data_IF_537431235769
#
_entry.id   IF_537431235769
#
_cell.length_a   1.000
_cell.length_b   1.000
_cell.length_c   1.000
_cell.angle_alpha   90.00
_cell.angle_beta   90.00
_cell.angle_gamma   90.00
#
_symmetry.space_group_name_H-M   'P 1'
#
loop_
_entity.id
_entity.type
_entity.pdbx_description
1 polymer ?
#
# COMPACT_ATOMS: atom_id res chain seq x y z
N UNK A 1 -3.59 -6.32 20.76
CA UNK A 1 -3.96 -5.22 20.94
C UNK A 1 -4.46 -4.70 19.22
N UNK A 2 -5.28 -4.97 18.61
CA UNK A 2 -5.62 -4.95 17.26
C UNK A 2 -4.24 -4.00 16.47
N UNK A 3 -3.82 -5.26 15.43
CA UNK A 3 -3.20 -4.70 14.36
C UNK A 3 -3.94 -3.90 13.67
N UNK A 4 -3.38 -2.46 13.58
CA UNK A 4 -4.18 -1.56 13.19
C UNK A 4 -3.22 -1.34 11.17
N UNK A 5 -3.98 -2.25 10.39
CA UNK A 5 -3.50 -2.79 9.31
C UNK A 5 -3.61 -1.03 8.70
N UNK A 6 -2.46 -1.11 7.68
CA UNK A 6 -2.43 0.67 7.10
C UNK A 6 -3.87 0.70 6.39
N UNK A 7 -4.27 1.77 5.61
CA UNK A 7 -5.57 1.78 5.31
C UNK A 7 -4.84 3.00 3.67
N UNK A 8 -3.30 2.91 3.93
CA UNK A 8 -2.98 3.43 2.82
C UNK A 8 -2.93 2.85 1.78
N UNK A 9 -3.00 1.64 1.92
CA UNK A 9 -3.00 0.87 0.05
C UNK A 9 -4.87 0.89 -0.17
N UNK A 10 -5.90 1.69 0.82
CA UNK A 10 -6.94 1.80 -0.38
C UNK A 10 -7.11 3.15 -1.04
N UNK A 11 -5.68 3.42 -0.95
CA UNK A 11 -5.18 4.32 -2.24
C UNK A 11 -4.07 3.98 -3.50
N UNK A 12 -4.42 3.01 -3.13
CA UNK A 12 -3.90 1.70 -4.55
C UNK A 12 -4.86 1.51 -6.16
N UNK A 13 -4.63 1.46 -6.77
CA UNK A 13 -5.59 1.24 -7.85
C UNK A 13 -6.55 -0.08 -7.79
N UNK A 14 -6.13 -1.13 -6.70
CA UNK A 14 -7.23 -2.23 -6.43
C UNK A 14 -8.20 -1.33 -5.21
N UNK A 15 -7.14 -0.73 -4.66
CA UNK A 15 -7.92 -0.10 -3.36
C UNK A 15 -9.30 1.22 -4.10
N UNK A 16 -8.83 1.52 -5.26
CA UNK A 16 -9.57 2.28 -5.80
C UNK A 16 -11.12 1.81 -6.18
N UNK A 17 -10.69 1.03 -6.79
CA UNK A 17 -11.39 0.11 -7.53
C UNK A 17 -12.53 -0.79 -6.98
N UNK A 18 -11.95 -0.61 -5.41
CA UNK A 18 -12.67 -1.47 -4.58
C UNK A 18 -13.75 -0.67 -3.62
N UNK A 19 -13.26 0.70 -3.68
CA UNK A 19 -14.26 1.60 -3.03
C UNK A 19 -15.07 2.09 -3.91
N UNK A 20 -14.90 2.16 -5.14
CA UNK A 20 -15.86 2.76 -6.43
C UNK A 20 -17.07 1.91 -6.31
N UNK A 21 -16.53 0.25 -6.67
CA UNK A 21 -17.65 -0.05 -6.24
C UNK A 21 -18.33 -0.79 -5.57
N UNK A 22 -18.00 -0.55 -4.27
CA UNK A 22 -18.76 -0.73 -2.71
C UNK A 22 -19.41 0.43 -2.93
N UNK A 23 -19.06 1.86 -3.26
CA UNK A 23 -19.61 3.17 -3.62
C UNK A 23 -21.07 2.58 -4.55
N UNK A 24 -20.94 2.46 -5.56
CA UNK A 24 -22.11 1.76 -6.52
C UNK A 24 -22.70 0.47 -5.57
N UNK A 25 -22.29 -0.11 -5.04
CA UNK A 25 -23.69 -0.85 -4.18
C UNK A 25 -24.33 -0.32 -2.98
N UNK A 26 -23.79 0.75 -2.26
CA UNK A 26 -23.97 1.56 -1.03
C UNK A 26 -25.61 2.50 -1.85
N UNK A 27 -25.00 2.96 -3.17
CA UNK A 27 -25.80 3.91 -4.26
C UNK A 27 -26.91 3.22 -4.32
N UNK A 28 -27.17 1.66 -5.02
CA UNK A 28 -28.21 0.87 -5.09
C UNK A 28 -28.78 0.35 -3.88
N UNK A 29 -28.43 0.59 -2.92
CA UNK A 29 -29.17 0.40 -1.71
C UNK A 29 -28.62 -1.34 -1.23
N UNK A 30 -28.02 -1.50 -2.15
CA UNK A 30 -27.82 -3.34 -2.08
C UNK A 30 -26.98 -3.72 -0.83
N UNK A 31 -25.81 -2.77 -0.42
CA UNK A 31 -25.26 -2.92 1.01
C UNK A 31 -25.74 -1.54 1.83
N UNK A 32 -25.21 -1.64 3.23
CA UNK A 32 -25.18 -0.40 4.13
C UNK A 32 -23.29 0.12 4.34
N UNK A 33 -23.87 1.17 4.58
CA UNK A 33 -22.15 1.92 4.39
C UNK A 33 -21.15 0.99 5.60
N UNK A 34 -21.93 0.55 6.70
CA UNK A 34 -21.40 0.09 7.65
C UNK A 34 -20.87 -0.74 7.53
N UNK A 35 -21.70 -2.02 6.60
CA UNK A 35 -20.91 -3.31 5.79
C UNK A 35 -19.78 -3.33 4.99
N UNK A 36 -19.96 -2.08 3.87
CA UNK A 36 -18.98 -1.52 3.12
C UNK A 36 -17.39 -1.07 4.21
N UNK A 37 -17.70 -0.35 5.22
CA UNK A 37 -16.40 -0.30 6.24
C UNK A 37 -15.76 -1.91 6.60
N UNK A 38 -16.92 -2.28 6.85
CA UNK A 38 -16.15 -4.15 6.99
C UNK A 38 -15.52 -4.54 5.56
N UNK A 39 -15.90 -4.72 4.68
CA UNK A 39 -15.87 -4.93 3.70
C UNK A 39 -13.76 -4.54 3.04
N UNK A 40 -13.70 -2.93 3.98
CA UNK A 40 -12.51 -2.19 3.30
C UNK A 40 -11.46 -2.55 4.57
N UNK A 41 -11.95 -2.61 5.87
CA UNK A 41 -11.20 -3.26 6.88
C UNK A 41 -10.39 -4.66 6.59
N UNK A 42 -11.24 -5.76 6.23
CA UNK A 42 -10.68 -6.76 5.69
C UNK A 42 -9.79 -6.47 4.61
N UNK A 43 -10.15 -5.80 3.19
CA UNK A 43 -8.92 -5.94 2.38
C UNK A 43 -7.94 -4.99 2.99
N UNK A 44 -7.60 -4.09 3.47
CA UNK A 44 -6.28 -3.91 4.61
C UNK A 44 -5.39 -4.84 5.22
N UNK A 45 -6.31 -5.57 5.71
CA UNK A 45 -5.88 -6.96 6.23
C UNK A 45 -5.53 -8.06 5.07
N UNK A 46 -6.11 -8.24 4.05
CA UNK A 46 -5.70 -9.47 3.17
C UNK A 46 -4.92 -8.59 2.45
N UNK A 47 -4.83 -7.07 2.30
CA UNK A 47 -3.18 -7.27 1.10
C UNK A 47 -2.21 -6.97 1.54
N UNK A 48 -1.90 -6.24 3.23
CA UNK A 48 -0.85 -6.54 4.13
C UNK A 48 -0.26 -8.14 4.29
N UNK A 49 -1.40 -8.70 4.84
CA UNK A 49 -0.77 -10.50 4.69
C UNK A 49 -0.16 -10.81 3.49
N UNK A 50 -1.13 -11.05 2.03
CA UNK A 50 -0.72 -11.05 1.45
C UNK A 50 1.11 -10.41 0.30
N UNK A 51 1.19 -9.35 0.61
CA UNK A 51 1.89 -8.62 0.26
C UNK A 51 3.66 -9.17 1.31
N UNK A 52 3.64 -9.22 2.33
CA UNK A 52 4.23 -10.18 3.14
C UNK A 52 4.36 -11.87 3.27
N UNK A 53 3.39 -12.47 2.78
CA UNK A 53 3.10 -13.96 2.66
C UNK A 53 3.48 -14.95 1.09
N UNK A 54 3.29 -13.90 -0.24
CA UNK A 54 3.21 -14.29 -1.23
C UNK A 54 4.35 -13.35 -2.31
N UNK A 55 4.61 -11.92 -1.66
CA UNK A 55 5.44 -11.47 -2.95
C UNK A 55 6.64 -11.21 -2.42
N UNK A 56 7.60 -11.84 -3.08
CA UNK A 56 8.84 -12.18 -3.22
C UNK A 56 9.76 -11.44 -3.96
N UNK A 57 9.09 -11.07 -4.81
CA UNK A 57 9.88 -10.26 -5.99
C UNK A 57 10.69 -9.11 -5.25
N UNK A 58 11.87 -8.83 -5.82
CA UNK A 58 12.45 -7.59 -5.10
C UNK A 58 12.87 -6.68 -6.65
N UNK A 59 13.14 -5.30 -6.39
CA UNK A 59 13.48 -4.48 -7.62
C UNK A 59 14.36 -3.46 -6.75
N UNK A 60 15.14 -2.79 -7.37
CA UNK A 60 16.30 -2.39 -7.18
C UNK A 60 15.82 -0.43 -7.27
N UNK A 61 15.88 0.40 -7.10
CA UNK A 61 15.51 2.03 -7.32
C UNK A 61 16.93 2.56 -7.71
N UNK A 62 16.91 3.33 -8.50
CA UNK A 62 17.77 4.43 -8.79
C UNK A 62 17.07 5.79 -9.38
N UNK A 63 17.92 6.97 -8.90
CA UNK A 63 17.47 7.99 -9.28
C UNK A 63 18.08 9.32 -8.56
N UNK A 64 17.44 10.42 -8.62
CA UNK A 64 17.62 11.95 -7.91
C UNK A 64 16.70 11.91 -6.63
N UNK A 65 17.09 12.39 -5.60
CA UNK A 65 15.90 12.69 -4.99
C UNK A 65 15.74 14.39 -4.75
N UNK A 66 14.63 14.46 -4.78
CA UNK A 66 14.34 15.61 -4.91
C UNK A 66 13.56 16.53 -3.60
N UNK A 67 13.39 15.79 -2.80
CA UNK A 67 12.73 16.00 -1.41
C UNK A 67 12.34 14.69 -0.86
N UNK A 68 12.28 14.98 0.57
CA UNK A 68 12.11 14.15 1.47
C UNK A 68 11.06 14.79 2.91
N UNK A 69 10.32 13.81 3.06
CA UNK A 69 9.46 14.47 4.65
C UNK A 69 9.60 13.37 5.32
N UNK A 70 9.87 13.46 6.59
CA UNK A 70 9.16 12.45 7.44
C UNK A 70 8.13 12.73 9.01
N UNK A 71 7.08 12.63 8.63
CA UNK A 71 6.17 13.35 10.22
C UNK A 71 4.97 11.92 9.95
N UNK A 72 4.66 11.81 11.40
CA UNK A 72 4.33 10.87 12.02
C UNK A 72 4.60 9.74 11.88
N UNK A 73 5.87 8.88 11.28
CA UNK A 73 6.72 7.59 11.02
C UNK A 73 6.14 7.58 9.55
N UNK A 74 5.50 8.66 8.92
CA UNK A 74 5.61 8.65 7.48
C UNK A 74 6.48 8.90 7.10
N UNK A 75 7.86 8.21 5.95
CA UNK A 75 8.06 8.61 4.79
C UNK A 75 7.92 8.87 3.83
N UNK A 76 7.92 10.46 2.99
CA UNK A 76 7.83 10.69 1.83
C UNK A 76 8.96 11.29 0.83
N UNK A 77 9.13 10.45 0.03
CA UNK A 77 10.23 10.77 -0.98
C UNK A 77 9.78 11.15 -2.32
N UNK A 78 10.46 12.64 -3.13
CA UNK A 78 9.78 12.98 -4.74
C UNK A 78 11.27 12.31 -4.98
N UNK A 79 11.26 11.70 -6.45
CA UNK A 79 12.46 11.05 -6.66
C UNK A 79 12.22 11.85 -8.60
N UNK A 80 13.28 12.22 -8.83
CA UNK A 80 13.23 12.35 -10.31
C UNK A 80 14.08 11.36 -11.29
N UNK A 81 14.01 11.28 -12.41
CA UNK A 81 14.60 10.34 -13.03
C UNK A 81 14.71 8.82 -12.87
N UNK A 82 14.15 8.25 -12.12
CA UNK A 82 13.47 7.18 -11.50
C UNK A 82 13.90 5.89 -12.47
N UNK A 83 15.12 4.77 -11.97
CA UNK A 83 15.26 3.62 -12.90
C UNK A 83 14.86 2.73 -11.88
N UNK A 84 13.64 1.88 -12.19
CA UNK A 84 13.62 0.47 -11.32
C UNK A 84 14.11 -0.74 -12.22
N UNK A 85 15.36 -1.54 -11.85
CA UNK A 85 15.76 -2.96 -11.79
C UNK A 85 15.06 -3.60 -11.94
N UNK A 86 14.10 -4.47 -12.06
CA UNK A 86 13.16 -5.31 -11.81
C UNK A 86 13.69 -6.67 -12.04
N UNK A 87 13.52 -8.66 -11.29
CA UNK A 87 13.47 -9.54 -11.98
C UNK A 87 13.73 -10.05 -12.94
N UNK A 88 14.19 -10.19 -14.03
CA UNK A 88 14.58 -10.80 -15.29
C UNK A 88 15.14 -9.89 -15.95
N UNK A 89 15.63 -8.79 -15.22
CA UNK A 89 16.84 -7.44 -16.08
C UNK A 89 16.03 -6.71 -17.02
N UNK A 90 14.79 -6.79 -16.63
CA UNK A 90 13.70 -5.58 -17.31
C UNK A 90 13.76 -4.29 -16.47
N UNK A 91 14.18 -3.06 -16.96
CA UNK A 91 14.53 -1.86 -16.35
C UNK A 91 13.01 -1.07 -16.69
N UNK A 92 13.02 -0.21 -15.90
CA UNK A 92 11.48 0.63 -16.17
C UNK A 92 11.92 1.80 -15.65
N UNK A 93 11.77 2.97 -16.81
CA UNK A 93 12.20 4.13 -16.13
C UNK A 93 10.86 5.45 -16.28
N UNK A 94 10.97 6.31 -15.43
CA UNK A 94 9.94 7.26 -15.34
C UNK A 94 10.63 8.62 -14.86
N UNK A 95 10.31 9.94 -15.39
CA UNK A 95 10.74 11.30 -14.60
C UNK A 95 10.33 11.66 -13.89
N UNK A 96 9.37 10.83 -13.03
CA UNK A 96 9.39 11.36 -11.36
C UNK A 96 8.40 10.27 -11.26
N UNK A 97 8.76 9.62 -9.43
CA UNK A 97 7.91 8.76 -8.46
C UNK A 97 7.78 9.69 -7.28
N UNK A 98 6.56 9.13 -6.69
CA UNK A 98 6.08 9.81 -5.09
C UNK A 98 6.26 8.18 -4.39
N UNK A 99 7.24 8.12 -3.18
CA UNK A 99 7.25 6.98 -2.87
C UNK A 99 6.62 7.53 -1.21
N UNK A 100 5.91 6.54 -0.83
CA UNK A 100 5.31 6.63 0.52
C UNK A 100 5.90 5.31 1.36
N UNK A 101 6.45 5.62 2.31
CA UNK A 101 6.68 4.45 3.27
C UNK A 101 6.31 4.95 4.58
N UNK A 102 5.26 3.71 5.04
CA UNK A 102 5.00 3.65 6.48
C UNK A 102 5.86 3.09 7.24
N UNK A 103 6.56 3.15 8.32
CA UNK A 103 7.02 2.06 9.37
C UNK A 103 6.02 0.50 9.50
N UNK A 104 6.73 -0.35 9.03
CA UNK A 104 6.10 -1.47 9.93
C UNK A 104 5.84 -1.57 11.33
N UNK A 105 4.29 -0.91 11.47
CA UNK A 105 4.89 -1.08 12.96
C UNK A 105 4.28 -2.85 13.39
N UNK A 106 5.18 -2.57 14.39
CA UNK A 106 5.59 -4.20 14.69
C UNK A 106 4.79 -5.07 13.77
N UNK A 107 4.93 -5.55 13.27
CA UNK A 107 4.23 -7.22 13.33
C UNK A 107 4.67 -8.03 14.56
N UNK A 108 3.84 -7.92 14.86
CA UNK A 108 3.74 -8.29 16.78
C UNK A 108 4.47 -9.82 16.07
N UNK A 109 5.05 -10.52 16.18
CA UNK A 109 5.78 -11.60 16.84
C UNK A 109 5.16 -11.77 18.33
N UNK A 110 4.30 -12.71 17.24
CA UNK A 110 3.18 -13.54 18.59
C UNK A 110 4.44 -14.49 18.95
N UNK A 111 4.92 -14.40 19.96
CA UNK A 111 5.71 -15.77 20.61
C UNK A 111 6.61 -16.23 20.18
N UNK A 112 8.22 -15.33 20.27
CA UNK A 112 9.29 -16.29 20.99
C UNK A 112 9.08 -15.75 22.38
N UNK A 113 8.43 -16.86 23.39
CA UNK A 113 9.14 -16.89 24.82
C UNK A 113 9.71 -18.55 24.76
#
# INVERSE_FOLDING_TARGET
MATAYYEFYRGSSIGMALTDSLDELITSGAITPQLAMKVLQQFDKSLADTMVKQVKAKTALKGHLKTYRLCDDVWTFIVKQASFKMEGNETVVTPRIKIIACKNGDAIEAGKK
#
